data_IF_827135136472
#
_entry.id   IF_827135136472
#
_cell.length_a   1.000
_cell.length_b   1.000
_cell.length_c   1.000
_cell.angle_alpha   90.00
_cell.angle_beta   90.00
_cell.angle_gamma   90.00
#
_symmetry.space_group_name_H-M   'P 1'
#
loop_
_entity.id
_entity.type
_entity.pdbx_description
1 polymer ?
#
# COMPACT_ATOMS: atom_id res chain seq x y z
N UNK A 1 10.14 8.60 -10.01
CA UNK A 1 10.38 7.76 -8.58
C UNK A 1 9.88 6.33 -8.62
N UNK A 2 10.10 5.21 -8.05
CA UNK A 2 10.07 4.12 -8.12
C UNK A 2 9.76 3.64 -6.59
N UNK A 3 9.37 2.27 -6.07
CA UNK A 3 9.58 1.55 -4.97
C UNK A 3 9.42 0.25 -5.38
N UNK A 4 10.67 -0.24 -4.88
CA UNK A 4 10.90 -2.10 -4.98
C UNK A 4 10.67 -2.45 -3.85
N UNK A 5 9.99 -3.70 -3.56
CA UNK A 5 9.54 -4.29 -2.62
C UNK A 5 10.77 -6.06 -2.68
N UNK A 6 11.30 -6.27 -2.20
CA UNK A 6 12.71 -7.29 -2.11
C UNK A 6 13.26 -7.94 -1.39
N UNK A 7 13.58 -8.83 -1.59
CA UNK A 7 14.21 -10.26 -0.32
C UNK A 7 13.38 -10.81 0.33
N UNK A 8 13.93 -11.91 0.77
CA UNK A 8 13.19 -12.85 1.86
C UNK A 8 12.44 -12.10 2.60
N UNK A 9 11.02 -12.63 3.12
CA UNK A 9 9.99 -12.24 3.97
C UNK A 9 11.14 -12.18 5.62
N UNK A 10 10.60 -11.15 6.05
CA UNK A 10 9.86 -10.16 6.10
C UNK A 10 10.77 -9.03 4.70
N UNK A 11 10.23 -8.74 3.90
CA UNK A 11 10.84 -7.91 2.43
C UNK A 11 11.13 -6.73 3.09
N UNK A 12 11.96 -6.03 2.39
CA UNK A 12 12.76 -4.67 2.00
C UNK A 12 11.72 -3.69 1.50
N UNK A 13 11.64 -2.38 1.69
CA UNK A 13 10.65 -1.96 0.69
C UNK A 13 11.75 -0.53 0.29
N UNK A 14 12.24 -0.31 -0.62
CA UNK A 14 13.15 0.75 -0.84
C UNK A 14 12.67 1.80 -2.19
N UNK A 15 12.58 3.22 -1.89
CA UNK A 15 12.41 4.22 -2.87
C UNK A 15 13.35 4.51 -3.60
N UNK A 16 13.66 4.33 -4.55
CA UNK A 16 14.55 4.47 -5.70
C UNK A 16 14.12 6.15 -6.76
N UNK A 17 15.42 6.76 -7.27
CA UNK A 17 15.69 7.95 -8.34
C UNK A 17 15.14 7.05 -9.55
N UNK A 18 15.59 8.05 -10.87
CA UNK A 18 15.27 7.05 -11.83
C UNK A 18 16.62 6.62 -12.39
N UNK A 19 17.46 6.63 -11.59
CA UNK A 19 18.75 6.09 -11.22
C UNK A 19 19.35 5.01 -10.82
N UNK A 20 18.31 4.23 -10.25
CA UNK A 20 18.54 3.68 -9.24
C UNK A 20 19.55 3.46 -8.14
N UNK A 21 19.37 4.98 -7.80
CA UNK A 21 19.51 5.33 -6.55
C UNK A 21 18.93 5.69 -5.70
N UNK A 22 18.87 4.39 -4.58
CA UNK A 22 18.26 4.56 -2.79
C UNK A 22 18.37 6.28 -2.65
N UNK A 23 16.84 6.00 -1.83
CA UNK A 23 16.57 7.76 -1.77
C UNK A 23 16.07 7.22 -0.38
N UNK A 24 15.04 6.21 -0.36
CA UNK A 24 14.69 6.00 1.49
C UNK A 24 14.32 4.78 1.52
N UNK A 25 14.30 4.32 2.80
CA UNK A 25 14.60 2.86 3.22
C UNK A 25 13.09 2.85 4.24
N UNK A 26 12.36 2.08 3.89
CA UNK A 26 10.83 1.50 4.19
C UNK A 26 11.27 0.87 5.56
N UNK A 27 12.20 -0.26 5.66
CA UNK A 27 12.63 -1.01 6.39
C UNK A 27 12.18 -2.03 5.86
N UNK A 28 12.13 -3.13 6.55
CA UNK A 28 11.79 -5.06 6.52
C UNK A 28 10.23 -4.83 7.22
N UNK A 29 9.14 -5.69 6.57
CA UNK A 29 8.06 -5.83 6.97
C UNK A 29 7.34 -7.25 5.86
N UNK A 30 6.32 -7.38 6.68
CA UNK A 30 5.39 -8.32 5.90
C UNK A 30 4.73 -7.86 4.96
N UNK A 31 5.26 -7.41 3.74
CA UNK A 31 4.75 -6.40 2.53
C UNK A 31 5.03 -7.16 1.21
N UNK A 32 4.44 -7.13 0.18
CA UNK A 32 4.82 -7.65 -0.98
C UNK A 32 3.66 -7.02 -2.07
N UNK A 33 3.04 -5.64 -1.86
CA UNK A 33 2.53 -4.87 -2.86
C UNK A 33 2.91 -3.45 -2.60
N UNK A 34 3.05 -2.42 -3.54
CA UNK A 34 3.31 -1.64 -3.40
C UNK A 34 2.42 -0.53 -3.90
N UNK A 35 1.36 0.70 -3.76
CA UNK A 35 0.93 0.86 -4.88
C UNK A 35 1.07 2.71 -4.85
N UNK A 36 1.34 3.36 -5.80
CA UNK A 36 1.28 5.04 -5.59
C UNK A 36 -0.49 5.88 -6.27
N UNK A 37 -0.71 6.61 -5.61
CA UNK A 37 -1.25 7.55 -6.05
C UNK A 37 -1.09 7.80 -7.51
N UNK A 38 -2.31 8.37 -7.80
CA UNK A 38 -1.91 8.96 -9.47
C UNK A 38 -1.45 10.02 -9.62
N UNK A 39 -1.39 10.74 -8.42
CA UNK A 39 -0.64 12.31 -8.34
C UNK A 39 0.86 12.19 -7.99
N UNK A 40 1.38 10.83 -7.67
CA UNK A 40 2.61 10.96 -6.83
C UNK A 40 3.20 10.78 -5.46
N UNK A 41 2.62 11.34 -4.99
CA UNK A 41 2.46 12.12 -3.34
C UNK A 41 2.30 10.95 -2.33
N UNK A 42 1.50 10.67 -2.26
CA UNK A 42 0.68 9.53 -1.83
C UNK A 42 1.27 7.87 -2.33
N UNK A 43 1.35 7.32 -1.26
CA UNK A 43 1.60 5.33 -1.70
C UNK A 43 1.41 4.75 -0.39
N UNK A 44 0.98 3.65 -0.85
CA UNK A 44 0.84 2.08 0.48
C UNK A 44 2.18 1.13 0.15
N UNK A 45 2.05 0.68 1.32
CA UNK A 45 2.58 -1.06 1.39
C UNK A 45 1.34 -1.40 1.72
N UNK A 46 1.16 -2.53 1.00
CA UNK A 46 0.30 -3.74 1.55
C UNK A 46 1.06 -4.74 1.83
N UNK A 47 0.49 -6.23 2.32
CA UNK A 47 0.75 -7.23 2.98
C UNK A 47 -0.39 -8.29 2.25
N UNK A 48 -0.37 -8.23 1.48
CA UNK A 48 -2.04 -9.40 0.60
C UNK A 48 -1.40 -10.39 0.65
N UNK A 49 -2.91 -11.33 0.53
CA UNK A 49 -2.62 -12.71 -0.23
C UNK A 49 -2.54 -13.84 0.91
N UNK A 50 -1.56 -14.30 1.78
CA UNK A 50 -1.34 -15.18 2.67
C UNK A 50 -0.54 -14.09 3.81
N UNK A 51 -0.49 -12.90 3.87
CA UNK A 51 -0.31 -11.82 4.79
C UNK A 51 -1.59 -11.37 5.29
N UNK A 52 -1.45 -10.63 7.04
CA UNK A 52 -2.33 -10.36 7.49
C UNK A 52 -3.41 -9.29 6.80
N UNK A 53 -3.09 -8.38 5.68
CA UNK A 53 -3.64 -7.66 5.18
C UNK A 53 -3.23 -6.01 5.50
N UNK A 54 -2.03 -6.00 6.31
CA UNK A 54 -2.00 -5.01 6.67
C UNK A 54 -0.90 -3.60 5.76
N UNK A 55 -1.39 -2.49 5.69
CA UNK A 55 -1.15 -1.60 4.71
C UNK A 55 -1.28 -0.04 5.86
N UNK A 56 0.16 -0.04 5.14
CA UNK A 56 0.68 1.53 5.50
C UNK A 56 0.79 2.48 4.49
N UNK A 57 0.41 3.59 5.04
CA UNK A 57 -0.02 4.96 4.31
C UNK A 57 1.54 5.79 4.10
N UNK A 58 1.95 6.18 3.33
CA UNK A 58 3.12 7.10 3.42
C UNK A 58 2.32 8.90 2.49
N UNK A 59 3.27 9.64 2.97
CA UNK A 59 3.07 10.57 2.36
C UNK A 59 4.51 11.30 1.72
N UNK A 60 4.75 11.27 0.18
CA UNK A 60 6.94 11.44 0.16
C UNK A 60 6.36 12.96 0.01
N UNK A 61 7.10 13.69 0.69
CA UNK A 61 7.55 15.04 0.80
C UNK A 61 8.60 15.52 0.09
N UNK A 62 8.68 16.87 -0.13
CA UNK A 62 9.35 17.19 -1.61
C UNK A 62 11.13 16.91 -1.22
N UNK A 63 11.46 16.96 0.02
CA UNK A 63 13.18 16.51 0.63
C UNK A 63 13.06 15.14 0.03
N UNK A 64 11.99 14.22 -0.83
CA UNK A 64 12.57 12.65 -0.64
C UNK A 64 12.46 11.75 0.52
N UNK A 65 12.03 12.20 1.79
CA UNK A 65 11.74 11.42 2.63
C UNK A 65 9.82 11.20 2.73
N UNK A 66 9.98 9.68 3.43
CA UNK A 66 8.67 9.27 3.06
C UNK A 66 7.66 9.08 4.87
N UNK A 67 6.89 10.25 5.09
CA UNK A 67 6.30 10.10 6.27
C UNK A 67 5.02 9.20 6.10
N UNK A 68 5.25 8.30 7.26
CA UNK A 68 4.42 7.33 7.62
C UNK A 68 2.74 8.33 8.16
N UNK A 69 1.87 7.78 7.69
CA UNK A 69 0.74 8.56 7.86
C UNK A 69 -0.19 7.74 8.77
N UNK A 70 -0.86 6.60 8.64
CA UNK A 70 -1.63 5.34 9.33
C UNK A 70 -1.58 4.09 8.49
N UNK A 71 -1.84 3.45 9.57
CA UNK A 71 -1.51 1.79 9.18
C UNK A 71 -3.06 1.36 9.34
N UNK A 72 -3.82 0.44 8.80
CA UNK A 72 -4.72 -0.13 8.49
C UNK A 72 -4.72 -1.54 8.68
N UNK A 73 -5.76 -2.11 8.64
CA UNK A 73 -5.60 -3.97 8.06
C UNK A 73 -6.97 -4.16 6.90
N UNK A 74 -6.64 -4.45 5.87
CA UNK A 74 -7.62 -5.32 5.46
C UNK A 74 -7.98 -6.48 5.19
N UNK A 75 -7.97 -7.30 5.61
CA UNK A 75 -7.79 -9.07 5.70
C UNK A 75 -8.51 -9.22 4.58
N UNK A 76 -8.16 -10.52 3.89
CA UNK A 76 -8.13 -10.98 2.43
C UNK A 76 -8.39 -10.33 1.36
N UNK A 77 -7.81 -9.42 1.14
CA UNK A 77 -7.62 -8.16 -0.12
C UNK A 77 -7.39 -9.00 -0.79
N UNK A 78 -7.89 -9.06 -2.22
CA UNK A 78 -7.52 -9.72 -3.46
C UNK A 78 -7.19 -8.49 -4.37
N UNK A 79 -7.65 -7.40 -4.21
CA UNK A 79 -7.14 -6.13 -5.07
C UNK A 79 -7.02 -4.98 -4.70
N UNK A 80 -5.78 -4.02 -4.74
CA UNK A 80 -6.14 -3.08 -3.69
C UNK A 80 -5.17 -2.29 -4.46
N UNK A 81 -6.40 -0.80 -5.06
CA UNK A 81 -6.30 0.34 -5.68
C UNK A 81 -6.39 1.68 -5.64
N UNK A 82 -5.50 2.67 -5.72
CA UNK A 82 -5.90 4.17 -5.68
C UNK A 82 -7.08 4.57 -6.69
N UNK A 83 -8.29 5.35 -6.43
CA UNK A 83 -9.21 5.82 -7.15
C UNK A 83 -8.60 6.65 -7.87
N UNK A 84 -9.10 7.07 -9.05
CA UNK A 84 -8.43 8.23 -10.12
C UNK A 84 -8.15 9.73 -9.48
N UNK A 85 -8.79 9.91 -8.35
CA UNK A 85 -9.06 11.22 -7.55
C UNK A 85 -7.98 11.19 -6.45
N UNK A 86 -6.88 10.32 -6.72
CA UNK A 86 -5.85 10.37 -5.91
C UNK A 86 -5.89 10.39 -4.36
N UNK A 87 -7.14 10.58 -3.90
CA UNK A 87 -7.50 10.70 -2.52
C UNK A 87 -7.84 8.90 -1.75
N UNK A 88 -8.72 8.47 -2.38
CA UNK A 88 -9.25 6.99 -1.81
C UNK A 88 -8.47 5.93 -2.13
N UNK A 89 -8.28 5.08 -1.48
CA UNK A 89 -7.89 3.48 -1.54
C UNK A 89 -8.76 2.50 -1.58
N UNK A 90 -9.00 1.32 -2.48
CA UNK A 90 -9.88 0.99 -2.61
C UNK A 90 -9.32 -0.16 -2.38
N UNK A 91 -9.70 -1.58 -1.57
CA UNK A 91 -9.34 -2.58 -1.16
C UNK A 91 -11.01 -3.62 -1.92
N UNK A 92 -10.74 -4.65 -2.41
CA UNK A 92 -11.79 -5.81 -2.48
C UNK A 92 -11.40 -7.24 -2.37
N UNK A 93 -12.14 -7.83 -1.85
CA UNK A 93 -12.34 -9.39 -1.05
C UNK A 93 -13.21 -9.94 -2.97
N UNK A 94 -12.69 -10.79 -4.01
CA UNK A 94 -13.43 -11.05 -4.82
C UNK A 94 -13.06 -12.64 -5.00
N UNK A 95 -14.47 -13.49 -5.46
CA UNK A 95 -14.29 -14.50 -5.76
C UNK A 95 -14.23 -14.73 -7.39
N UNK A 96 -13.29 -15.86 -7.94
CA UNK A 96 -13.26 -17.32 -7.04
C UNK A 96 -11.92 -17.27 -6.23
N UNK A 97 -11.54 -16.59 -6.17
CA UNK A 97 -9.96 -16.49 -5.87
C UNK A 97 -9.77 -16.86 -3.61
N UNK A 98 -11.18 -15.75 -3.06
CA UNK A 98 -11.76 -15.80 -1.90
C UNK A 98 -13.14 -15.97 -2.10
N UNK A 99 -13.85 -17.31 -1.75
CA UNK A 99 -15.08 -17.52 -1.86
C UNK A 99 -15.76 -16.85 -0.04
N UNK A 100 -15.08 -16.34 0.85
CA UNK A 100 -15.70 -15.96 2.33
C UNK A 100 -14.94 -14.71 2.16
N UNK A 101 -16.01 -13.69 3.05
CA UNK A 101 -15.35 -12.30 3.08
C UNK A 101 -15.59 -11.49 2.17
N UNK A 102 -16.41 -11.68 0.92
CA UNK A 102 -16.42 -10.75 -0.02
C UNK A 102 -17.05 -9.48 0.07
N UNK A 103 -16.20 -8.60 -0.55
CA UNK A 103 -17.03 -6.64 -0.23
C UNK A 103 -15.51 -6.65 -0.82
N UNK A 104 -16.14 -5.05 -0.15
CA UNK A 104 -14.97 -3.89 -0.29
C UNK A 104 -14.81 -3.03 0.68
N UNK A 105 -13.72 -2.22 0.88
CA UNK A 105 -13.36 -0.98 1.96
C UNK A 105 -12.90 0.43 1.13
N UNK A 106 -12.41 0.82 1.92
CA UNK A 106 -12.49 2.29 1.37
C UNK A 106 -12.10 3.47 2.40
N UNK A 107 -10.64 3.52 2.40
CA UNK A 107 -9.87 4.27 2.79
C UNK A 107 -9.78 5.79 2.19
N UNK A 108 -9.40 6.42 3.00
CA UNK A 108 -8.88 8.29 2.25
C UNK A 108 -7.61 7.72 2.39
N UNK A 109 -6.47 8.85 2.02
CA UNK A 109 -4.81 8.35 1.95
C UNK A 109 -4.39 8.40 2.85
N UNK A 110 -4.78 8.80 4.14
CA UNK A 110 -3.95 8.66 5.55
C UNK A 110 -3.97 7.41 6.60
N UNK A 111 -5.15 6.76 6.03
CA UNK A 111 -5.98 5.41 6.78
C UNK A 111 -6.96 5.71 7.48
N UNK A 112 -7.35 6.54 6.84
CA UNK A 112 -9.23 6.78 7.87
C UNK A 112 -9.96 5.87 7.04
N UNK A 113 -10.72 5.11 7.74
CA UNK A 113 -11.81 4.19 6.63
C UNK A 113 -13.03 5.11 6.29
N UNK A 114 -13.65 4.83 5.01
CA UNK A 114 -14.46 5.60 4.51
C UNK A 114 -15.72 4.96 4.73
N UNK A 115 -15.58 3.46 4.03
CA UNK A 115 -16.53 2.70 3.77
C UNK A 115 -16.20 1.39 3.88
N UNK A 116 -16.94 0.34 4.72
CA UNK A 116 -16.53 -1.00 4.26
C UNK A 116 -18.11 -1.90 4.02
N UNK A 117 -18.21 -2.53 3.29
CA UNK A 117 -19.20 -3.84 3.26
C UNK A 117 -19.33 -4.78 3.77
#
# INVERSE_FOLDING_TARGET
HFVAIHGFMPAKATLFDHRCKPIYDFGSGPRNTVQWSPFSRFLILGGFGNLPGDIEFFDKKADGKCKLMGKVRAACTVNCTWAPDGRHLITSTTSPRLRVDNGFKVFHYNGDTVYEE
#
